data_IF_909153334791
#
_entry.id   IF_909153334791
#
_cell.length_a   1.000
_cell.length_b   1.000
_cell.length_c   1.000
_cell.angle_alpha   90.00
_cell.angle_beta   90.00
_cell.angle_gamma   90.00
#
_symmetry.space_group_name_H-M   'P 1'
#
loop_
_entity.id
_entity.type
_entity.pdbx_description
1 polymer ?
#
# COMPACT_ATOMS: atom_id res chain seq x y z
N UNK A 1 2.54 1.25 -55.84
CA UNK A 1 2.21 2.06 -54.37
C UNK A 1 2.81 0.56 -53.62
N UNK A 2 3.53 0.86 -52.66
CA UNK A 2 4.33 0.07 -51.21
C UNK A 2 4.19 0.78 -50.53
N UNK A 3 3.45 -0.05 -49.44
CA UNK A 3 2.70 0.23 -48.52
C UNK A 3 3.75 -0.15 -47.02
N UNK A 4 4.01 1.67 -46.46
CA UNK A 4 5.21 1.58 -45.81
C UNK A 4 4.48 1.60 -44.08
N UNK A 5 4.72 0.00 -43.28
CA UNK A 5 4.56 -0.27 -42.66
C UNK A 5 5.42 0.53 -41.43
N UNK A 6 4.72 1.30 -40.53
CA UNK A 6 5.33 2.24 -39.59
C UNK A 6 6.48 1.38 -38.66
N UNK A 7 7.70 1.31 -38.58
CA UNK A 7 8.20 -0.14 -37.50
C UNK A 7 8.97 1.49 -36.32
N UNK A 8 8.87 2.41 -37.01
CA UNK A 8 9.46 3.96 -35.57
C UNK A 8 8.66 3.65 -34.63
N UNK A 9 7.48 3.39 -34.53
CA UNK A 9 6.42 3.73 -33.76
C UNK A 9 6.60 3.02 -32.07
N UNK A 10 6.82 1.49 -32.46
CA UNK A 10 6.61 0.67 -31.17
C UNK A 10 7.92 0.40 -30.35
N UNK A 11 9.36 0.99 -30.73
CA UNK A 11 10.28 1.09 -29.27
C UNK A 11 9.96 2.31 -28.58
N UNK A 12 9.69 3.24 -28.87
CA UNK A 12 9.83 4.76 -28.36
C UNK A 12 8.38 4.57 -27.54
N UNK A 13 7.13 4.12 -27.57
CA UNK A 13 6.11 3.63 -26.46
C UNK A 13 6.69 2.77 -24.72
N UNK A 14 7.53 1.70 -25.59
CA UNK A 14 7.85 0.98 -24.54
C UNK A 14 8.75 1.54 -23.83
N UNK A 15 9.70 2.24 -23.72
CA UNK A 15 11.01 2.39 -23.16
C UNK A 15 10.31 3.61 -22.54
N UNK A 16 9.22 4.48 -22.62
CA UNK A 16 8.58 5.76 -21.65
C UNK A 16 7.70 4.74 -20.97
N UNK A 17 6.92 3.22 -20.99
CA UNK A 17 6.39 3.00 -19.84
C UNK A 17 7.39 2.26 -19.13
N UNK A 18 8.75 1.49 -19.55
CA UNK A 18 9.55 0.94 -18.39
C UNK A 18 10.34 2.30 -17.38
N UNK A 19 10.28 2.99 -17.72
CA UNK A 19 10.41 4.22 -16.96
C UNK A 19 9.48 4.87 -15.83
N UNK A 20 8.36 4.71 -16.29
CA UNK A 20 7.53 5.11 -15.72
C UNK A 20 7.27 3.87 -14.55
N UNK A 21 7.52 2.98 -14.71
CA UNK A 21 7.16 1.81 -13.42
C UNK A 21 8.29 1.58 -12.60
N UNK A 22 9.50 2.16 -12.49
CA UNK A 22 11.19 2.15 -12.07
C UNK A 22 10.40 2.45 -10.09
N UNK A 23 9.70 3.60 -9.88
CA UNK A 23 9.74 4.00 -8.90
C UNK A 23 8.29 3.46 -7.95
N UNK A 24 7.52 2.53 -8.36
CA UNK A 24 6.97 1.67 -7.77
C UNK A 24 6.80 0.92 -6.41
N UNK A 25 7.59 1.11 -5.42
CA UNK A 25 7.72 0.28 -4.35
C UNK A 25 7.02 0.70 -3.32
N UNK A 26 6.54 -0.24 -3.46
CA UNK A 26 5.04 -0.26 -2.52
C UNK A 26 5.58 -0.84 -0.88
N UNK A 27 5.75 -0.14 0.13
CA UNK A 27 5.78 -0.94 1.49
C UNK A 27 4.60 -1.64 1.95
N UNK A 28 4.41 -2.43 2.75
CA UNK A 28 3.81 -3.21 3.12
C UNK A 28 2.78 -2.07 4.05
N UNK A 29 1.60 -2.11 4.21
CA UNK A 29 0.79 -0.87 5.19
C UNK A 29 0.54 -1.49 6.31
N UNK A 30 0.87 -0.34 7.29
CA UNK A 30 0.77 -0.72 8.36
C UNK A 30 -0.63 -0.83 9.04
N UNK A 31 -0.25 -1.60 9.97
CA UNK A 31 -1.37 -2.10 10.90
C UNK A 31 -1.74 -1.47 12.66
N UNK A 32 -2.62 -1.17 12.59
CA UNK A 32 -2.66 -0.68 13.97
C UNK A 32 -3.93 -1.62 14.65
N UNK A 33 -3.52 -1.15 15.88
CA UNK A 33 -4.35 -1.80 16.75
C UNK A 33 -5.86 -0.61 17.39
N UNK A 34 -6.57 -0.83 17.10
CA UNK A 34 -8.52 -0.19 17.44
C UNK A 34 -8.42 -0.80 18.74
N UNK A 35 -9.16 0.27 19.94
CA UNK A 35 -10.04 0.20 21.20
C UNK A 35 -11.10 0.55 21.04
N UNK A 36 -12.32 -0.11 21.33
CA UNK A 36 -13.72 0.07 20.91
C UNK A 36 -14.01 1.00 22.65
N UNK A 37 -14.64 2.01 22.02
CA UNK A 37 -14.92 2.91 23.19
C UNK A 37 -16.24 2.36 24.21
N UNK A 38 -16.94 1.66 23.57
CA UNK A 38 -17.90 0.71 24.08
C UNK A 38 -18.19 -0.09 25.29
N UNK A 39 -17.00 -1.05 25.01
CA UNK A 39 -16.50 -2.41 25.80
C UNK A 39 -15.01 -2.65 25.76
N UNK A 40 -14.56 -1.77 25.13
CA UNK A 40 -12.62 -1.88 25.53
C UNK A 40 -12.31 -2.80 24.77
N UNK A 41 -12.60 -3.72 23.95
CA UNK A 41 -12.37 -4.48 22.99
C UNK A 41 -10.98 -3.93 21.84
N UNK A 42 -10.36 -5.03 21.57
CA UNK A 42 -9.20 -4.75 20.62
C UNK A 42 -9.54 -5.25 19.08
N UNK A 43 -9.28 -4.04 18.11
CA UNK A 43 -9.14 -4.82 16.91
C UNK A 43 -8.23 -4.71 16.14
N UNK A 44 -7.56 -5.66 15.40
CA UNK A 44 -6.48 -5.16 14.45
C UNK A 44 -6.79 -4.59 12.91
N UNK A 45 -6.61 -3.02 12.79
CA UNK A 45 -7.04 -2.93 11.15
C UNK A 45 -6.52 -1.56 10.89
N UNK A 46 -5.54 -1.86 9.52
CA UNK A 46 -4.92 -0.60 8.78
C UNK A 46 -6.21 0.87 8.86
N UNK A 47 -7.01 0.43 8.19
CA UNK A 47 -7.77 1.72 8.72
C UNK A 47 -8.31 2.04 9.75
N UNK A 48 -9.31 3.16 9.60
CA UNK A 48 -9.75 3.21 11.03
C UNK A 48 -11.30 2.57 11.18
N UNK A 49 -11.70 2.06 11.87
CA UNK A 49 -13.03 1.30 12.33
C UNK A 49 -14.07 2.43 12.45
N UNK A 50 -14.35 3.74 12.35
CA UNK A 50 -14.97 4.71 12.58
C UNK A 50 -15.28 5.20 14.22
N UNK A 51 -15.71 5.92 14.54
CA UNK A 51 -15.89 7.13 15.80
C UNK A 51 -16.17 6.46 16.67
N UNK A 52 -16.35 5.10 17.08
CA UNK A 52 -16.62 4.54 18.40
C UNK A 52 -15.04 3.82 18.58
N UNK A 53 -14.47 3.52 17.90
CA UNK A 53 -13.05 3.27 18.08
C UNK A 53 -11.79 4.32 18.23
N UNK A 54 -11.06 3.79 18.81
CA UNK A 54 -9.74 5.02 18.85
C UNK A 54 -8.26 4.01 18.86
N UNK A 55 -7.02 4.18 18.74
CA UNK A 55 -6.17 3.70 18.42
C UNK A 55 -4.75 3.93 20.00
N UNK A 56 -5.13 2.52 20.05
CA UNK A 56 -4.43 1.75 21.25
C UNK A 56 -3.02 1.72 20.69
N UNK A 57 -2.50 1.29 20.15
CA UNK A 57 -1.17 1.02 19.79
C UNK A 57 -0.72 0.71 18.16
N UNK A 58 0.10 0.53 17.92
CA UNK A 58 1.38 0.38 16.49
C UNK A 58 1.92 1.41 15.96
N UNK A 59 2.83 1.32 14.89
CA UNK A 59 2.24 0.50 14.15
C UNK A 59 2.93 -0.88 14.16
N UNK A 60 2.35 -1.55 13.17
CA UNK A 60 2.71 -3.55 13.38
C UNK A 60 2.80 -3.61 11.63
N UNK A 61 3.39 -4.87 11.78
CA UNK A 61 3.58 -4.94 10.24
C UNK A 61 2.98 -6.16 9.37
N UNK A 62 1.37 -7.09 10.59
CA UNK A 62 1.26 -7.88 10.49
C UNK A 62 -0.49 -7.38 10.61
N UNK A 63 -1.80 -8.41 9.77
CA UNK A 63 -3.00 -8.17 10.24
C UNK A 63 -3.19 -8.46 11.83
N UNK A 64 -2.30 -9.35 12.59
CA UNK A 64 -3.00 -9.32 13.97
C UNK A 64 -2.32 -9.09 14.96
N UNK A 65 -1.27 -7.73 14.20
CA UNK A 65 -0.61 -6.94 15.12
C UNK A 65 0.03 -7.25 16.20
N UNK A 66 0.87 -8.31 15.81
CA UNK A 66 1.99 -9.09 16.88
C UNK A 66 3.18 -8.61 15.95
N UNK A 67 3.60 -8.12 15.44
CA UNK A 67 5.20 -7.91 15.02
C UNK A 67 5.08 -5.96 14.79
N UNK A 68 5.70 -5.43 15.46
CA UNK A 68 5.60 -4.08 15.82
C UNK A 68 6.59 -3.37 14.45
N UNK A 69 6.31 -2.43 13.62
CA UNK A 69 7.40 -1.90 13.44
C UNK A 69 8.55 -0.96 14.23
N UNK A 70 9.51 -1.36 14.67
CA UNK A 70 10.31 -1.29 15.26
C UNK A 70 11.47 -0.34 14.04
N UNK A 71 11.44 1.21 14.14
CA UNK A 71 12.27 1.75 13.19
C UNK A 71 13.54 1.89 13.95
N UNK A 72 14.50 0.83 13.59
CA UNK A 72 16.20 0.94 13.68
C UNK A 72 16.59 1.81 13.30
#
# INVERSE_FOLDING_TARGET
MKNSRSRFSTRVCGALLAALTAGAIAKPAPWYQWRSKADGQLACSQTPLGPGWERAAGPYQDARCEKPIVAK
#
